data_IF_665270881341
#
_entry.id   IF_665270881341
#
_cell.length_a   1.000
_cell.length_b   1.000
_cell.length_c   1.000
_cell.angle_alpha   90.00
_cell.angle_beta   90.00
_cell.angle_gamma   90.00
#
_symmetry.space_group_name_H-M   'P 1'
#
loop_
_entity.id
_entity.type
_entity.pdbx_description
1 polymer ?
#
# COMPACT_ATOMS: atom_id res chain seq x y z
N UNK A 1 -4.54 -9.06 6.11
CA UNK A 1 -3.76 -9.96 7.14
C UNK A 1 -3.78 -9.69 8.28
N UNK A 2 -3.52 -10.68 9.12
CA UNK A 2 -3.44 -10.33 10.89
C UNK A 2 -2.38 -10.04 10.72
N UNK A 3 -2.19 -8.29 11.73
CA UNK A 3 -1.21 -7.92 12.19
C UNK A 3 -1.14 -7.80 13.96
N UNK A 4 -2.12 -8.98 14.42
CA UNK A 4 -1.58 -8.96 15.85
C UNK A 4 -0.32 -9.11 16.25
N UNK A 5 0.44 -8.78 17.37
CA UNK A 5 1.53 -9.37 17.66
C UNK A 5 1.61 -10.73 17.42
N UNK A 6 0.81 -11.95 18.16
CA UNK A 6 0.82 -13.28 18.36
C UNK A 6 0.92 -14.10 17.44
N UNK A 7 0.48 -13.59 16.26
CA UNK A 7 -0.24 -14.14 14.82
C UNK A 7 0.02 -13.21 13.64
N UNK A 8 1.51 -12.39 13.86
CA UNK A 8 1.57 -11.41 13.06
C UNK A 8 1.89 -11.91 11.14
N UNK A 9 1.03 -11.58 10.12
CA UNK A 9 1.27 -11.71 9.09
C UNK A 9 1.05 -13.62 9.17
N UNK A 10 0.62 -14.34 9.84
CA UNK A 10 0.01 -15.76 9.78
C UNK A 10 -1.31 -15.77 9.26
N UNK A 11 -2.22 -15.17 9.31
CA UNK A 11 -3.50 -15.44 8.95
C UNK A 11 -3.95 -14.42 7.70
N UNK A 12 -4.59 -14.78 6.81
CA UNK A 12 -5.00 -13.97 6.08
C UNK A 12 -6.80 -14.26 5.86
N UNK A 13 -7.43 -12.89 5.51
CA UNK A 13 -9.10 -13.48 5.25
C UNK A 13 -8.33 -13.23 4.11
N UNK A 14 -9.29 -13.92 2.97
CA UNK A 14 -9.87 -14.11 1.91
C UNK A 14 -10.94 -13.69 1.10
N UNK A 15 -11.11 -12.76 0.56
CA UNK A 15 -12.64 -12.50 0.11
C UNK A 15 -12.51 -12.30 -1.77
N UNK A 16 -13.43 -13.23 -2.48
CA UNK A 16 -13.32 -13.85 -4.03
C UNK A 16 -15.07 -13.34 -4.00
N UNK A 17 -14.69 -12.26 -4.98
CA UNK A 17 -16.28 -12.22 -5.63
C UNK A 17 -16.33 -13.17 -7.32
N UNK A 18 -17.82 -13.15 -7.59
CA UNK A 18 -17.91 -14.03 -8.88
C UNK A 18 -19.07 -12.94 -9.25
N UNK A 19 -18.72 -12.98 -10.71
CA UNK A 19 -19.67 -12.00 -11.50
C UNK A 19 -21.05 -13.21 -11.53
N UNK A 20 -21.89 -12.13 -11.32
CA UNK A 20 -23.56 -13.06 -11.05
C UNK A 20 -23.77 -13.53 -12.59
N UNK A 21 -24.63 -14.80 -12.87
CA UNK A 21 -24.48 -15.41 -14.13
C UNK A 21 -25.61 -14.43 -14.95
N UNK A 22 -26.73 -13.93 -14.28
CA UNK A 22 -28.00 -13.33 -14.88
C UNK A 22 -27.93 -11.66 -13.80
N UNK A 23 -27.10 -11.11 -13.63
CA UNK A 23 -27.43 -9.49 -13.01
C UNK A 23 -28.93 -9.21 -13.15
N UNK A 24 -29.32 -8.25 -12.65
CA UNK A 24 -30.61 -7.67 -12.79
C UNK A 24 -30.11 -6.56 -13.29
N UNK A 25 -31.15 -5.85 -14.12
CA UNK A 25 -30.44 -4.87 -15.01
C UNK A 25 -31.34 -3.41 -14.51
N UNK A 26 -31.63 -3.49 -13.27
CA UNK A 26 -31.89 -2.34 -12.47
C UNK A 26 -30.73 -2.78 -11.42
N UNK A 27 -30.58 -1.39 -11.35
CA UNK A 27 -29.16 -0.98 -10.34
C UNK A 27 -30.01 -0.55 -9.27
N UNK A 28 -29.05 -1.13 -8.37
CA UNK A 28 -30.04 -1.20 -6.50
C UNK A 28 -30.02 0.27 -6.30
N UNK A 29 -30.80 0.76 -5.32
CA UNK A 29 -29.95 1.92 -4.84
C UNK A 29 -28.40 1.66 -4.22
N UNK A 30 -28.01 3.09 -3.49
CA UNK A 30 -26.60 2.61 -2.73
C UNK A 30 -27.47 2.42 -1.13
N UNK A 31 -27.27 1.85 -0.62
CA UNK A 31 -27.29 1.63 1.04
C UNK A 31 -26.47 2.16 1.86
N UNK A 32 -26.48 2.84 3.07
CA UNK A 32 -25.62 2.97 3.90
C UNK A 32 -24.93 1.71 4.67
N UNK A 33 -23.62 1.42 4.41
CA UNK A 33 -23.25 0.04 5.38
C UNK A 33 -24.04 -0.03 7.01
N UNK A 34 -24.41 -0.99 7.10
CA UNK A 34 -25.10 -0.87 8.46
C UNK A 34 -24.07 -1.07 9.77
N UNK A 35 -23.12 -0.90 9.42
CA UNK A 35 -21.65 -0.99 10.21
C UNK A 35 -20.87 0.47 10.40
N UNK A 36 -20.63 1.08 9.68
CA UNK A 36 -19.86 2.27 9.43
C UNK A 36 -19.58 3.08 10.73
N UNK A 37 -20.69 3.16 11.24
CA UNK A 37 -20.63 3.39 12.62
C UNK A 37 -19.21 3.35 13.63
N UNK A 38 -19.33 1.49 13.53
CA UNK A 38 -18.25 0.90 14.19
C UNK A 38 -16.98 0.52 13.80
N UNK A 39 -17.04 0.83 12.43
CA UNK A 39 -15.69 0.65 11.63
C UNK A 39 -14.36 1.63 12.05
N UNK A 40 -15.06 2.89 12.45
CA UNK A 40 -14.05 4.35 12.16
C UNK A 40 -13.19 3.66 13.94
N UNK A 41 -14.37 3.74 15.19
CA UNK A 41 -13.65 3.52 16.05
C UNK A 41 -12.80 1.90 16.80
N UNK A 42 -13.22 1.08 16.00
CA UNK A 42 -12.79 -0.49 15.47
C UNK A 42 -11.45 -0.05 14.44
N UNK A 43 -11.09 0.37 13.90
CA UNK A 43 -10.07 0.64 13.08
C UNK A 43 -9.13 1.67 13.85
N UNK A 44 -9.60 2.75 14.55
CA UNK A 44 -8.49 3.62 14.80
C UNK A 44 -8.22 3.25 16.41
N UNK A 45 -9.02 2.92 16.87
CA UNK A 45 -8.66 1.96 18.27
C UNK A 45 -7.32 0.50 18.18
N UNK A 46 -7.05 0.61 16.75
CA UNK A 46 -6.05 -0.40 16.69
C UNK A 46 -4.92 0.68 16.79
N UNK A 47 -4.69 1.75 16.60
CA UNK A 47 -3.66 2.76 16.41
C UNK A 47 -2.79 2.92 17.70
N UNK A 48 -1.57 2.21 17.81
CA UNK A 48 -0.33 2.40 19.17
C UNK A 48 -1.17 1.04 19.80
N UNK A 49 -2.20 0.10 19.25
CA UNK A 49 -2.92 -0.48 20.43
C UNK A 49 -3.17 -1.94 19.85
N UNK A 50 -2.04 -2.95 20.52
CA UNK A 50 -2.00 -4.41 20.22
C UNK A 50 -3.64 -4.85 20.89
N UNK A 51 -3.77 -4.45 21.62
CA UNK A 51 -5.44 -4.97 21.61
C UNK A 51 -6.82 -4.49 21.30
N UNK A 52 -5.96 -3.46 20.22
CA UNK A 52 -7.48 -2.66 19.50
C UNK A 52 -6.54 -3.48 17.88
N UNK A 53 -5.99 -3.67 17.75
CA UNK A 53 -5.46 -4.49 16.57
C UNK A 53 -6.23 -6.29 16.89
N UNK A 54 -6.22 -6.50 18.03
CA UNK A 54 -6.82 -8.05 18.44
C UNK A 54 -8.31 -7.53 18.31
N UNK A 55 -9.22 -6.70 18.97
CA UNK A 55 -10.29 -6.49 18.70
C UNK A 55 -11.10 -6.24 17.04
N UNK A 56 -10.21 -5.30 16.46
CA UNK A 56 -10.55 -5.28 15.00
C UNK A 56 -9.95 -6.73 14.57
N UNK A 57 -9.47 -7.30 14.63
CA UNK A 57 -9.24 -9.21 13.61
C UNK A 57 -10.27 -10.29 14.00
N UNK A 58 -10.81 -10.07 15.34
CA UNK A 58 -11.79 -10.66 15.51
C UNK A 58 -12.98 -10.54 15.30
N UNK A 59 -13.27 -9.15 15.46
CA UNK A 59 -14.47 -8.42 15.00
C UNK A 59 -14.39 -8.80 13.29
N UNK A 60 -13.83 -8.53 12.34
CA UNK A 60 -13.45 -8.80 10.98
C UNK A 60 -13.99 -10.03 10.90
N UNK A 61 -13.10 -11.40 11.45
CA UNK A 61 -12.93 -12.49 11.10
C UNK A 61 -14.72 -12.95 11.75
N UNK A 62 -15.01 -12.05 12.87
CA UNK A 62 -16.49 -12.88 13.22
C UNK A 62 -17.36 -12.31 12.78
N UNK A 63 -17.31 -11.41 12.19
CA UNK A 63 -18.31 -10.64 10.90
C UNK A 63 -18.26 -11.03 9.20
N UNK A 64 -17.35 -11.49 9.04
CA UNK A 64 -17.42 -12.18 8.13
C UNK A 64 -18.75 -13.45 7.20
N UNK A 65 -18.75 -13.98 8.64
CA UNK A 65 -19.58 -15.34 7.93
C UNK A 65 -20.79 -14.44 7.94
N UNK A 66 -21.84 -13.50 8.11
CA UNK A 66 -22.69 -12.39 8.38
C UNK A 66 -22.64 -11.98 6.97
N UNK A 67 -21.56 -11.63 5.85
CA UNK A 67 -21.35 -11.23 4.78
C UNK A 67 -21.49 -12.19 3.61
N UNK A 68 -21.89 -13.74 3.83
CA UNK A 68 -21.82 -14.79 2.98
C UNK A 68 -22.90 -15.02 2.16
N UNK A 69 -23.93 -14.20 2.24
CA UNK A 69 -25.23 -14.84 1.37
C UNK A 69 -25.62 -12.76 1.06
N UNK A 70 -25.17 -12.50 0.37
CA UNK A 70 -25.41 -10.93 -0.10
C UNK A 70 -24.76 -10.66 -1.91
N UNK A 71 -25.59 -10.32 -2.28
CA UNK A 71 -25.39 -9.68 -4.02
C UNK A 71 -25.17 -8.33 -3.90
N UNK A 72 -23.94 -7.64 -4.27
CA UNK A 72 -23.30 -6.69 -4.11
C UNK A 72 -23.16 -5.99 -5.46
N UNK A 73 -23.72 -4.75 -5.70
CA UNK A 73 -23.49 -4.31 -6.91
C UNK A 73 -21.75 -3.39 -7.11
N UNK A 74 -21.11 -3.65 -7.72
CA UNK A 74 -19.74 -2.71 -7.89
C UNK A 74 -20.15 -1.56 -6.96
N UNK A 75 -20.66 -0.85 -7.41
CA UNK A 75 -21.12 0.69 -6.74
C UNK A 75 -21.59 0.38 -5.38
N UNK A 76 -22.08 0.03 -5.01
CA UNK A 76 -22.38 -0.76 -3.19
C UNK A 76 -20.90 -0.79 -2.66
N UNK A 77 -19.68 -1.81 -3.39
CA UNK A 77 -19.05 -2.16 -2.80
C UNK A 77 -17.29 -0.77 -2.75
N UNK A 78 -17.72 0.24 -3.65
CA UNK A 78 -17.22 1.27 -3.84
C UNK A 78 -17.55 2.67 -2.51
N UNK A 79 -18.55 2.16 -2.46
CA UNK A 79 -19.77 3.40 -1.76
C UNK A 79 -19.10 3.71 -0.06
N UNK A 80 -17.95 3.19 0.10
CA UNK A 80 -17.37 3.54 1.43
C UNK A 80 -16.74 4.75 1.72
N UNK A 81 -17.04 5.90 2.50
CA UNK A 81 -16.70 6.80 2.95
C UNK A 81 -15.10 7.26 3.26
N UNK A 82 -14.32 7.85 3.00
CA UNK A 82 -12.91 8.02 3.23
C UNK A 82 -12.69 8.38 4.64
N UNK A 83 -13.71 8.70 5.26
CA UNK A 83 -13.96 9.62 6.67
C UNK A 83 -13.38 8.17 8.06
N UNK A 84 -13.69 7.38 7.36
CA UNK A 84 -13.31 6.07 8.14
C UNK A 84 -12.08 5.65 8.48
N UNK A 85 -11.08 6.33 7.48
CA UNK A 85 -9.74 6.31 7.77
C UNK A 85 -9.38 7.57 7.99
N UNK A 86 -9.71 8.59 7.97
CA UNK A 86 -9.44 9.60 8.39
C UNK A 86 -8.80 9.99 9.30
N UNK A 87 -7.02 10.15 9.88
CA UNK A 87 -6.61 10.75 11.06
C UNK A 87 -6.70 12.33 11.41
N UNK A 88 -6.91 11.92 12.64
CA UNK A 88 -7.21 13.58 13.20
C UNK A 88 -6.21 14.24 14.13
N UNK A 89 -5.35 13.11 14.22
CA UNK A 89 -4.36 13.85 15.13
C UNK A 89 -3.29 14.91 14.48
N UNK A 90 -2.77 15.70 15.18
CA UNK A 90 -2.14 16.86 14.67
C UNK A 90 -0.32 16.29 14.93
N UNK A 91 -0.13 15.32 15.93
CA UNK A 91 0.95 14.93 16.19
C UNK A 91 1.61 13.49 15.65
N UNK A 92 0.40 12.82 14.62
CA UNK A 92 0.56 11.51 13.80
C UNK A 92 0.27 12.04 12.12
N UNK A 93 0.68 11.04 11.76
CA UNK A 93 0.24 11.03 10.25
C UNK A 93 0.52 9.29 10.10
N UNK A 94 -0.77 8.99 8.93
CA UNK A 94 -0.91 8.03 8.27
C UNK A 94 0.04 7.54 7.24
N UNK A 95 1.13 6.88 6.97
CA UNK A 95 1.58 6.48 5.58
C UNK A 95 1.53 5.24 4.90
N UNK A 96 0.70 5.55 3.02
CA UNK A 96 0.80 4.52 2.75
C UNK A 96 1.72 3.77 1.95
N UNK A 97 2.09 2.39 2.02
CA UNK A 97 3.05 1.78 1.32
C UNK A 97 2.27 1.13 0.12
N UNK A 98 2.46 0.67 -0.66
CA UNK A 98 2.22 -0.17 -1.71
C UNK A 98 3.77 -0.71 -2.69
N UNK A 99 3.75 -2.16 -2.53
CA UNK A 99 4.69 -3.00 -3.03
C UNK A 99 4.04 -3.76 -4.28
N UNK A 100 4.62 -4.15 -4.87
CA UNK A 100 4.15 -5.01 -6.34
C UNK A 100 5.14 -6.69 -6.30
N UNK A 101 4.59 -7.52 -5.60
CA UNK A 101 5.60 -8.72 -5.71
C UNK A 101 5.22 -10.24 -6.80
N UNK A 102 5.89 -10.84 -7.54
CA UNK A 102 5.42 -11.77 -8.73
C UNK A 102 4.88 -12.79 -7.37
N UNK A 103 3.94 -13.75 -8.24
CA UNK A 103 3.91 -14.95 -7.59
C UNK A 103 4.76 -15.97 -6.68
N UNK A 104 5.78 -15.83 -7.19
CA UNK A 104 7.13 -16.40 -7.39
C UNK A 104 7.48 -16.04 -5.75
N UNK A 105 7.93 -15.09 -5.55
CA UNK A 105 8.47 -13.84 -4.74
C UNK A 105 7.73 -13.91 -3.14
N UNK A 106 6.26 -14.02 -3.05
CA UNK A 106 5.06 -14.35 -2.03
C UNK A 106 5.47 -14.78 -1.06
N UNK A 107 6.47 -15.93 -1.22
CA UNK A 107 6.62 -16.29 0.14
C UNK A 107 8.20 -15.44 1.09
N UNK A 108 8.94 -15.64 0.53
CA UNK A 108 9.56 -14.57 0.30
C UNK A 108 10.10 -12.95 0.47
N UNK A 109 8.89 -12.68 0.23
CA UNK A 109 8.68 -11.29 0.78
C UNK A 109 7.87 -11.17 1.90
N UNK A 110 6.59 -12.03 2.63
CA UNK A 110 6.41 -12.36 3.30
C UNK A 110 6.94 -12.37 4.32
N UNK A 111 7.84 -13.11 3.99
CA UNK A 111 8.75 -13.75 5.81
C UNK A 111 9.80 -12.80 6.26
N UNK A 112 10.14 -11.90 4.43
CA UNK A 112 11.09 -10.73 4.91
C UNK A 112 10.22 -9.46 5.93
N UNK A 113 8.79 -9.60 5.34
CA UNK A 113 8.05 -8.26 6.12
C UNK A 113 7.35 -8.73 7.63
N UNK A 114 8.04 -10.05 8.14
CA UNK A 114 7.31 -10.99 9.44
C UNK A 114 8.82 -10.44 10.29
N UNK A 115 10.06 -10.51 9.37
CA UNK A 115 11.41 -9.71 10.12
C UNK A 115 12.00 -8.14 10.33
N UNK A 116 11.24 -7.66 8.88
CA UNK A 116 11.69 -6.11 8.82
C UNK A 116 10.61 -5.39 9.87
N UNK A 117 9.37 -5.37 9.78
CA UNK A 117 8.14 -4.27 10.59
C UNK A 117 8.87 -4.44 11.98
N UNK A 118 8.64 -5.42 12.85
CA UNK A 118 9.14 -5.31 13.97
C UNK A 118 9.91 -4.92 14.67
N UNK A 119 11.00 -4.56 14.20
CA UNK A 119 12.24 -4.47 14.08
C UNK A 119 12.37 -2.68 14.14
N UNK A 120 11.39 -1.95 13.32
CA UNK A 120 11.24 -0.43 13.18
C UNK A 120 10.44 0.03 14.00
N UNK A 121 9.96 -0.87 14.86
CA UNK A 121 8.25 0.05 15.98
C UNK A 121 7.68 0.52 15.18
N UNK A 122 7.50 0.59 14.22
CA UNK A 122 6.67 1.80 13.39
C UNK A 122 5.01 0.40 13.69
N UNK A 123 3.99 1.35 13.69
CA UNK A 123 2.99 1.24 13.84
C UNK A 123 2.15 0.61 12.77
N UNK A 124 2.22 -0.82 12.05
CA UNK A 124 1.21 -0.87 11.01
C UNK A 124 -0.04 -1.33 11.31
N UNK A 125 -1.34 -0.34 11.03
CA UNK A 125 -2.18 -0.60 10.92
C UNK A 125 -2.90 -1.63 10.35
N UNK A 126 -2.71 -1.70 8.69
CA UNK A 126 -3.44 -3.13 7.78
C UNK A 126 -2.61 -3.50 7.08
N UNK A 127 -2.73 -4.42 6.67
CA UNK A 127 -2.19 -5.13 4.99
C UNK A 127 -3.06 -5.77 4.06
N UNK A 128 -2.82 -5.22 3.15
CA UNK A 128 -4.36 -5.50 1.98
C UNK A 128 -3.54 -5.90 1.09
N UNK A 129 -4.07 -7.24 0.56
CA UNK A 129 -3.31 -7.80 -0.16
C UNK A 129 -4.49 -8.05 -2.01
N UNK A 130 -4.28 -7.07 -2.65
CA UNK A 130 -4.92 -7.45 -4.33
C UNK A 130 -4.12 -8.03 -5.30
N UNK A 131 -4.69 -8.91 -6.24
CA UNK A 131 -4.04 -8.84 -7.33
C UNK A 131 -3.96 -7.51 -8.89
N UNK A 132 -2.94 -7.24 -8.96
CA UNK A 132 -2.91 -6.46 -10.16
C UNK A 132 -2.74 -6.88 -11.69
N UNK A 133 -3.11 -6.61 -12.74
CA UNK A 133 -2.66 -7.20 -14.04
C UNK A 133 -1.70 -6.04 -14.35
N UNK A 134 -1.27 -6.76 -15.53
CA UNK A 134 -0.06 -6.28 -16.16
C UNK A 134 -0.76 -4.30 -16.99
N UNK A 135 0.64 -3.48 -16.02
CA UNK A 135 -0.15 -2.41 -16.92
C UNK A 135 0.34 -2.08 -17.95
N UNK A 136 -0.01 -2.11 -19.22
CA UNK A 136 0.69 -1.47 -20.69
C UNK A 136 0.02 -0.04 -20.71
N UNK A 137 0.25 0.79 -20.13
CA UNK A 137 0.02 2.27 -20.95
C UNK A 137 0.66 3.00 -20.15
N UNK A 138 1.65 3.05 -19.08
CA UNK A 138 2.05 3.84 -18.16
C UNK A 138 3.58 3.35 -18.62
N UNK A 139 4.52 4.74 -18.80
CA UNK A 139 6.33 4.45 -19.05
C UNK A 139 6.83 3.83 -17.72
N UNK A 140 6.55 4.91 -16.86
CA UNK A 140 7.28 4.04 -15.74
C UNK A 140 6.29 3.35 -14.68
N UNK A 141 5.91 2.32 -15.02
CA UNK A 141 4.92 0.80 -14.61
C UNK A 141 5.55 0.38 -13.47
N UNK A 142 4.58 0.15 -12.84
CA UNK A 142 4.64 -0.82 -11.22
C UNK A 142 4.66 -1.95 -11.84
N UNK A 143 3.80 -2.64 -12.39
CA UNK A 143 3.04 -3.36 -12.97
C UNK A 143 3.95 -3.92 -14.32
N UNK A 144 4.77 -5.06 -14.80
CA UNK A 144 4.86 -5.28 -15.84
C UNK A 144 4.86 -6.58 -16.29
N UNK A 145 4.11 -7.17 -15.13
CA UNK A 145 3.21 -8.53 -15.24
C UNK A 145 2.11 -8.47 -13.97
N UNK A 146 1.26 -9.93 -14.25
CA UNK A 146 0.56 -10.05 -13.18
C UNK A 146 1.27 -10.21 -11.93
N UNK A 147 1.08 -9.33 -11.13
CA UNK A 147 1.94 -9.03 -9.77
C UNK A 147 0.31 -9.50 -8.58
N UNK A 148 0.81 -9.28 -6.98
CA UNK A 148 0.26 -9.00 -6.05
C UNK A 148 0.86 -7.58 -5.32
N UNK A 149 -0.55 -6.34 -5.38
CA UNK A 149 0.19 -5.37 -4.46
C UNK A 149 -0.18 -5.60 -2.99
N UNK A 150 1.10 -5.30 -2.14
CA UNK A 150 0.46 -5.21 -0.74
C UNK A 150 0.34 -4.16 -0.34
N UNK A 151 -0.82 -3.31 0.08
CA UNK A 151 -0.96 -2.55 0.57
C UNK A 151 -0.90 -2.34 2.19
N UNK A 152 0.31 -1.12 2.51
CA UNK A 152 0.54 -1.08 4.08
C UNK A 152 -0.07 0.23 4.52
N UNK A 153 -0.44 0.13 5.76
CA UNK A 153 -0.87 1.48 6.51
C UNK A 153 -0.04 1.20 7.84
N UNK A 154 0.82 2.58 7.65
CA UNK A 154 1.68 2.86 8.95
C UNK A 154 1.08 4.08 9.23
N UNK A 155 1.17 4.18 11.05
CA UNK A 155 0.65 5.14 11.57
C UNK A 155 2.17 5.20 12.17
N UNK A 156 2.63 7.00 12.02
CA UNK A 156 4.02 7.57 12.65
C UNK A 156 3.80 8.98 13.18
N UNK A 157 4.36 8.92 14.27
CA UNK A 157 4.72 10.40 14.60
C UNK A 157 5.35 11.62 13.75
N UNK A 158 5.00 12.56 13.59
CA UNK A 158 5.15 13.82 13.01
C UNK A 158 6.30 14.22 13.37
N UNK A 159 7.41 13.70 13.82
CA UNK A 159 8.48 13.90 14.28
C UNK A 159 9.85 13.64 12.96
N UNK A 160 10.89 14.64 13.23
CA UNK A 160 12.04 14.12 12.50
C UNK A 160 12.83 12.74 12.82
N UNK A 161 12.44 11.98 14.12
CA UNK A 161 12.79 10.85 14.41
C UNK A 161 12.48 10.31 13.69
N UNK A 162 10.62 9.75 13.37
CA UNK A 162 9.50 9.06 13.12
C UNK A 162 10.25 9.38 11.68
N UNK A 163 10.26 10.25 11.42
CA UNK A 163 10.42 10.51 9.21
C UNK A 163 12.07 9.49 9.30
N UNK A 164 12.82 9.66 10.12
CA UNK A 164 14.21 8.75 9.69
C UNK A 164 14.08 7.29 9.84
N UNK A 165 12.98 7.21 11.04
CA UNK A 165 12.92 5.70 11.16
C UNK A 165 11.71 5.06 9.71
N UNK A 166 10.78 5.80 9.38
CA UNK A 166 10.07 5.70 8.06
C UNK A 166 11.17 5.40 7.19
N UNK A 167 11.84 6.29 6.65
CA UNK A 167 12.69 5.88 5.58
C UNK A 167 13.66 4.71 5.62
N UNK A 168 14.41 4.26 6.89
CA UNK A 168 15.10 3.28 7.17
C UNK A 168 13.88 2.00 6.40
N UNK A 169 12.88 1.92 7.13
CA UNK A 169 11.82 0.71 7.18
C UNK A 169 11.65 1.32 5.47
N UNK A 170 11.29 2.15 4.97
CA UNK A 170 11.25 2.26 3.85
C UNK A 170 12.07 1.58 2.59
N UNK A 171 13.37 1.88 3.22
CA UNK A 171 14.58 1.53 2.15
C UNK A 171 14.24 0.05 2.18
N UNK A 172 14.68 -0.61 3.09
CA UNK A 172 14.70 -2.19 3.79
C UNK A 172 13.25 -2.72 3.04
N UNK A 173 12.67 -2.49 3.04
CA UNK A 173 10.96 -2.95 2.24
C UNK A 173 11.08 -3.21 0.69
N UNK A 174 11.72 -1.97 0.29
CA UNK A 174 11.90 -1.54 -0.95
C UNK A 174 12.86 -2.37 -1.20
N UNK A 175 14.21 -2.89 -0.43
CA UNK A 175 15.23 -3.82 -1.22
C UNK A 175 14.67 -5.31 -0.90
N UNK A 176 13.77 -5.62 0.30
CA UNK A 176 13.07 -6.80 0.06
C UNK A 176 12.45 -7.36 -1.41
N UNK A 177 11.18 -6.03 -1.58
CA UNK A 177 10.56 -5.99 -2.72
C UNK A 177 11.38 -6.49 -3.77
N UNK A 178 12.43 -5.57 -4.07
CA UNK A 178 13.55 -5.50 -5.05
C UNK A 178 14.00 -7.09 -5.41
N UNK A 179 14.71 -7.70 -4.51
CA UNK A 179 15.36 -9.05 -4.29
C UNK A 179 14.44 -10.21 -4.64
N UNK A 180 12.87 -10.41 -4.74
CA UNK A 180 11.86 -11.34 -5.21
C UNK A 180 11.18 -10.39 -6.72
N UNK A 181 12.32 -9.92 -7.47
CA UNK A 181 11.62 -9.20 -8.85
C UNK A 181 10.53 -8.37 -8.66
N UNK A 182 10.22 -7.92 -7.28
CA UNK A 182 9.21 -6.87 -7.37
C UNK A 182 9.40 -5.27 -7.40
N UNK A 183 8.95 -4.85 -7.20
CA UNK A 183 8.69 -3.21 -6.90
C UNK A 183 8.24 -2.34 -6.08
N UNK A 184 7.66 -0.97 -5.96
CA UNK A 184 7.22 -0.21 -4.76
C UNK A 184 6.49 0.97 -5.79
N UNK A 185 5.10 1.56 -5.00
CA UNK A 185 4.66 2.57 -5.88
C UNK A 185 5.48 4.09 -5.99
N UNK A 186 5.29 4.87 -6.95
CA UNK A 186 6.15 5.86 -6.75
C UNK A 186 5.51 7.10 -6.38
N UNK A 187 4.25 7.79 -6.11
CA UNK A 187 3.20 8.26 -5.94
C UNK A 187 3.80 9.01 -4.43
N UNK A 188 4.49 8.28 -3.67
CA UNK A 188 4.78 8.00 -1.96
C UNK A 188 5.75 8.91 -1.89
N UNK A 189 6.03 9.03 -0.32
CA UNK A 189 7.49 9.46 0.29
C UNK A 189 8.64 8.58 -0.72
N UNK A 190 9.50 9.63 -1.24
CA UNK A 190 10.86 9.62 -1.72
C UNK A 190 12.15 9.19 -0.63
N UNK A 191 11.55 7.88 -0.41
CA UNK A 191 12.60 7.51 0.89
C UNK A 191 13.65 6.52 -0.14
N UNK A 192 13.04 5.60 -1.45
CA UNK A 192 13.98 5.19 -1.81
C UNK A 192 15.18 5.76 -2.48
N UNK A 193 16.49 4.66 -2.14
CA UNK A 193 17.85 5.89 -2.99
C UNK A 193 17.34 5.37 -4.60
N UNK A 194 18.75 6.48 -5.41
CA UNK A 194 18.42 6.48 -6.44
C UNK A 194 18.98 4.67 -6.88
N UNK A 195 19.91 3.97 -6.35
CA UNK A 195 19.99 2.99 -6.92
C UNK A 195 18.42 2.24 -6.95
N UNK A 196 17.87 2.05 -5.93
CA UNK A 196 16.70 1.25 -5.84
C UNK A 196 15.71 1.66 -6.88
N UNK A 197 15.16 3.23 -6.83
CA UNK A 197 14.57 3.31 -7.59
C UNK A 197 14.73 3.02 -9.15
N UNK A 198 16.31 3.06 -9.66
CA UNK A 198 16.71 2.67 -11.24
C UNK A 198 16.81 1.09 -11.20
N UNK A 199 16.57 0.28 -10.34
CA UNK A 199 16.92 -0.97 -10.41
C UNK A 199 15.22 -1.67 -10.50
N UNK A 200 14.24 -0.44 -9.34
CA UNK A 200 12.61 -0.80 -9.78
C UNK A 200 12.04 -0.57 -11.18
N UNK A 201 12.65 0.64 -11.79
CA UNK A 201 12.06 1.34 -12.86
C UNK A 201 13.76 1.47 -13.85
N UNK A 202 13.91 0.38 -14.47
CA UNK A 202 15.07 0.00 -15.88
C UNK A 202 14.65 1.17 -16.43
N UNK A 203 13.39 2.18 -16.97
CA UNK A 203 13.03 2.27 -18.21
C UNK A 203 13.22 3.94 -17.86
N UNK A 204 13.85 4.19 -16.16
CA UNK A 204 13.80 5.19 -15.80
C UNK A 204 15.17 6.62 -16.65
N UNK A 205 15.68 6.28 -17.43
CA UNK A 205 16.70 6.61 -18.27
C UNK A 205 16.54 7.36 -19.24
N UNK A 206 15.83 6.67 -19.61
CA UNK A 206 14.93 6.91 -20.88
C UNK A 206 14.06 8.04 -20.67
N UNK A 207 13.28 7.93 -19.70
CA UNK A 207 11.85 9.14 -19.37
C UNK A 207 12.64 10.05 -18.88
N UNK A 208 13.51 10.61 -18.43
CA UNK A 208 14.24 11.40 -17.82
C UNK A 208 15.19 11.93 -19.27
N UNK A 209 15.43 11.50 -20.04
CA UNK A 209 16.00 11.77 -21.00
C UNK A 209 14.87 12.55 -22.31
N UNK A 210 13.47 11.52 -22.39
CA UNK A 210 12.67 12.08 -22.88
C UNK A 210 11.38 13.55 -22.02
N UNK A 211 12.00 13.58 -20.78
CA UNK A 211 11.70 14.86 -20.18
C UNK A 211 12.54 16.22 -20.54
N UNK A 212 13.88 16.03 -20.40
CA UNK A 212 14.47 16.63 -21.14
C UNK A 212 14.69 17.33 -22.45
N UNK A 213 13.83 16.29 -23.43
CA UNK A 213 13.59 16.44 -25.00
C UNK A 213 12.35 17.38 -25.05
N UNK A 214 11.62 17.24 -24.41
CA UNK A 214 10.21 18.28 -23.99
C UNK A 214 10.21 19.10 -23.64
N UNK A 215 10.80 19.31 -22.61
CA UNK A 215 11.38 20.30 -21.43
C UNK A 215 12.65 20.87 -20.79
N UNK A 216 13.13 21.21 -22.38
CA UNK A 216 14.69 21.75 -22.08
C UNK A 216 15.38 22.84 -21.36
N UNK A 217 14.17 23.86 -20.96
CA UNK A 217 14.77 24.67 -19.80
C UNK A 217 13.82 24.01 -18.23
N UNK A 218 13.84 22.65 -18.13
CA UNK A 218 13.24 21.86 -16.96
C UNK A 218 12.47 22.64 -16.67
N UNK A 219 11.21 22.97 -16.89
CA UNK A 219 10.63 24.09 -16.20
C UNK A 219 9.80 23.60 -15.35
N UNK A 220 9.24 22.15 -15.75
CA UNK A 220 8.21 21.23 -14.61
C UNK A 220 9.70 20.45 -13.88
N UNK A 221 9.76 20.50 -12.43
CA UNK A 221 10.24 20.07 -11.72
C UNK A 221 9.30 20.08 -10.84
N UNK A 222 9.77 18.36 -9.64
CA UNK A 222 9.14 17.88 -8.85
C UNK A 222 10.62 17.71 -7.77
N UNK A 223 10.31 17.26 -6.37
CA UNK A 223 10.80 16.67 -5.55
C UNK A 223 11.24 15.11 -6.22
N UNK A 224 11.13 14.67 -6.91
CA UNK A 224 10.74 13.50 -7.69
C UNK A 224 11.86 13.32 -8.50
N UNK A 225 11.64 14.62 -9.84
CA UNK A 225 12.73 14.94 -10.16
C UNK A 225 14.08 15.27 -9.98
N UNK A 226 14.13 15.84 -8.71
CA UNK A 226 15.25 16.25 -8.16
C UNK A 226 16.34 15.31 -7.64
N UNK A 227 15.60 14.51 -6.93
CA UNK A 227 16.02 12.99 -6.67
C UNK A 227 16.31 11.71 -7.59
N UNK A 228 15.94 11.80 -8.10
CA UNK A 228 16.03 10.82 -9.23
C UNK A 228 16.26 11.11 -10.89
N UNK A 229 16.09 12.33 -10.94
CA UNK A 229 15.78 12.66 -12.68
C UNK A 229 17.24 13.72 -12.74
N UNK A 230 17.89 13.85 -12.09
CA UNK A 230 19.16 14.29 -12.14
C UNK A 230 20.61 13.35 -12.09
N UNK A 231 20.85 13.80 -13.01
CA UNK A 231 22.85 12.88 -12.85
C UNK A 231 23.19 13.27 -12.20
N UNK A 232 24.39 12.68 -11.84
CA UNK A 232 25.38 13.06 -10.32
C UNK A 232 26.28 13.39 -11.35
N UNK A 233 26.19 15.20 -11.10
CA UNK A 233 27.43 15.77 -12.24
C UNK A 233 27.74 16.28 -10.96
N UNK A 234 27.12 16.51 -9.50
CA UNK A 234 28.41 16.87 -8.56
C UNK A 234 28.97 16.09 -7.66
N UNK A 235 29.43 15.23 -8.76
CA UNK A 235 30.68 14.50 -7.87
C UNK A 235 31.91 14.44 -8.76
N UNK A 236 32.45 15.19 -9.44
CA UNK A 236 33.54 15.79 -10.25
C UNK A 236 33.93 16.93 -9.54
#
# INVERSE_FOLDING_TARGET
MNITPDQFLRNVIITVFYHEATPSETLPELTDLPLAAIRRPVFRGSSNSDYGKKLRWQTETKLQPYLRQSYYSRNQLLNEGVEIFENRSADYTDILHEYFIPRDGLEEFTTALHEIIPRHNQDLLNVTIRQVEEDQDTFLRYADQPLFAFVMLFHQPRTEAGDRQMESLSMELIEAALQTGGRYYLPYRLHATPQQFHRAYPQANQFFALKRTYDPGELFQNQFYLKYGRSSEMDQ
#
